data_IF_805117367178
#
_entry.id   IF_805117367178
#
_cell.length_a   1.000
_cell.length_b   1.000
_cell.length_c   1.000
_cell.angle_alpha   90.00
_cell.angle_beta   90.00
_cell.angle_gamma   90.00
#
_symmetry.space_group_name_H-M   'P 1'
#
loop_
_entity.id
_entity.type
_entity.pdbx_description
1 polymer ?
#
# COMPACT_ATOMS: atom_id res chain seq x y z
N UNK A 1 19.03 5.07 11.38
CA UNK A 1 18.13 3.71 10.68
C UNK A 1 17.61 4.15 9.36
N UNK A 2 18.88 3.10 8.55
CA UNK A 2 18.48 2.96 6.92
C UNK A 2 17.42 2.66 6.64
N UNK A 3 16.54 3.80 6.11
CA UNK A 3 15.06 3.13 5.05
C UNK A 3 15.39 2.27 4.57
N UNK A 4 14.70 1.12 4.00
CA UNK A 4 14.67 -0.09 2.83
C UNK A 4 14.26 1.01 1.71
N UNK A 5 14.70 1.05 0.35
CA UNK A 5 14.51 1.41 -0.91
C UNK A 5 14.44 0.05 -2.07
N UNK A 6 13.25 0.82 -2.66
CA UNK A 6 12.95 -0.52 -3.48
C UNK A 6 12.75 0.01 -5.26
N UNK A 7 13.17 0.05 -6.10
CA UNK A 7 12.91 0.54 -7.66
C UNK A 7 11.59 0.46 -8.10
N UNK A 8 10.86 1.21 -8.57
CA UNK A 8 9.26 1.01 -8.79
C UNK A 8 9.67 0.43 -10.09
N UNK A 9 8.49 -0.23 -10.68
CA UNK A 9 8.70 -1.20 -12.04
C UNK A 9 7.81 -0.68 -12.92
N UNK A 10 7.46 0.28 -12.57
CA UNK A 10 6.31 1.30 -13.35
C UNK A 10 7.56 2.60 -13.93
N UNK A 11 7.65 2.91 -13.07
CA UNK A 11 8.58 4.80 -13.43
C UNK A 11 10.38 4.28 -13.33
N UNK A 12 10.91 3.17 -12.55
CA UNK A 12 12.14 3.24 -12.52
C UNK A 12 12.42 4.20 -11.49
N UNK A 13 11.93 5.16 -10.78
CA UNK A 13 12.21 5.87 -9.48
C UNK A 13 12.39 5.03 -8.25
N UNK A 14 12.82 5.78 -7.48
CA UNK A 14 13.08 4.90 -6.31
C UNK A 14 11.71 4.87 -5.25
N UNK A 15 11.55 3.92 -4.78
CA UNK A 15 10.40 4.23 -3.53
C UNK A 15 11.26 3.58 -2.27
N UNK A 16 10.94 5.08 -1.02
CA UNK A 16 11.41 4.77 0.04
C UNK A 16 10.96 4.06 1.14
N UNK A 17 11.12 3.84 1.86
CA UNK A 17 9.86 2.86 2.92
C UNK A 17 9.53 4.67 4.04
N UNK A 18 8.14 4.34 3.78
CA UNK A 18 7.15 5.31 4.25
C UNK A 18 6.69 5.77 3.67
N UNK A 19 6.79 6.19 2.16
CA UNK A 19 6.48 6.17 0.98
C UNK A 19 4.88 5.62 0.92
N UNK A 20 4.30 5.88 0.26
CA UNK A 20 2.34 5.26 -0.72
C UNK A 20 3.36 4.42 -1.68
N UNK A 21 3.01 2.97 -1.20
CA UNK A 21 3.40 1.73 -2.38
C UNK A 21 3.04 0.27 -1.95
N UNK A 22 3.03 -0.23 -3.12
CA UNK A 22 2.50 -1.61 -2.55
C UNK A 22 3.86 -2.88 -3.32
N UNK A 23 3.22 -4.12 -3.35
CA UNK A 23 3.79 -4.55 -3.92
C UNK A 23 2.61 -5.97 -4.86
N UNK A 24 2.84 -5.60 -6.20
CA UNK A 24 2.16 -7.06 -6.64
C UNK A 24 3.03 -7.88 -7.39
N UNK A 25 2.54 -8.42 -8.46
CA UNK A 25 3.04 -9.89 -9.23
C UNK A 25 4.04 -9.24 -10.07
N UNK A 26 4.53 -8.14 -10.46
CA UNK A 26 5.67 -7.54 -11.70
C UNK A 26 6.58 -7.10 -10.31
N UNK A 27 6.45 -6.99 -9.20
CA UNK A 27 7.26 -6.29 -8.16
C UNK A 27 6.39 -5.14 -7.47
N UNK A 28 7.29 -4.25 -6.63
CA UNK A 28 7.30 -3.15 -5.51
C UNK A 28 6.48 -1.96 -6.74
N UNK A 29 5.92 -0.92 -6.38
CA UNK A 29 4.97 -0.37 -7.16
C UNK A 29 5.06 0.99 -6.47
N UNK A 30 5.10 2.56 -7.04
CA UNK A 30 4.81 3.23 -6.14
C UNK A 30 2.82 3.81 -6.16
N UNK A 31 2.02 4.28 -5.70
CA UNK A 31 0.72 3.28 -5.39
C UNK A 31 -0.31 4.36 -6.56
N UNK A 32 0.64 5.54 -6.59
CA UNK A 32 -0.09 5.94 -7.89
C UNK A 32 0.27 5.58 -9.39
N UNK A 33 2.03 4.88 -9.24
CA UNK A 33 2.26 4.28 -10.78
C UNK A 33 1.40 3.04 -11.05
N UNK A 34 0.59 2.49 -10.12
CA UNK A 34 -0.28 1.57 -10.22
C UNK A 34 -1.89 1.91 -10.68
N UNK A 35 -2.35 2.82 -10.20
CA UNK A 35 -3.44 3.37 -10.56
C UNK A 35 -3.31 4.09 -12.11
N UNK A 36 -2.20 4.60 -12.16
CA UNK A 36 -2.14 4.58 -13.71
C UNK A 36 -1.99 4.01 -14.93
N UNK A 37 -1.29 2.95 -14.45
CA UNK A 37 -1.46 1.25 -14.76
C UNK A 37 -2.48 0.99 -15.14
N UNK A 38 -3.47 0.80 -14.34
CA UNK A 38 -4.84 0.35 -13.88
C UNK A 38 -6.32 1.70 -14.79
N UNK A 39 -6.00 2.43 -15.25
CA UNK A 39 -6.48 3.37 -15.40
C UNK A 39 -7.86 3.17 -16.62
N UNK A 40 -7.56 2.65 -17.80
CA UNK A 40 -8.17 2.22 -18.75
C UNK A 40 -9.38 1.37 -18.11
N UNK A 41 -8.82 0.53 -17.07
CA UNK A 41 -9.60 -0.33 -16.51
C UNK A 41 -10.46 -0.33 -15.84
N UNK A 42 -10.16 1.18 -14.75
CA UNK A 42 -11.00 1.60 -14.20
C UNK A 42 -12.21 2.83 -14.35
N UNK A 43 -11.50 3.28 -15.62
CA UNK A 43 -13.10 4.13 -16.40
C UNK A 43 -13.93 3.24 -16.58
N UNK A 44 -13.97 2.16 -16.95
CA UNK A 44 -14.90 0.78 -17.20
C UNK A 44 -15.42 0.29 -15.97
N UNK A 45 -15.03 0.06 -15.12
CA UNK A 45 -15.46 -0.96 -13.87
C UNK A 45 -15.01 0.11 -12.64
N UNK A 46 -16.60 0.51 -12.32
CA UNK A 46 -16.92 1.27 -11.11
C UNK A 46 -16.16 0.36 -9.93
N UNK A 47 -16.60 -1.10 -9.80
CA UNK A 47 -16.50 -1.15 -8.55
C UNK A 47 -15.29 -1.62 -8.22
N UNK A 48 -14.23 -1.80 -9.43
CA UNK A 48 -12.92 -1.95 -9.47
C UNK A 48 -12.00 -0.35 -8.94
N UNK A 49 -12.96 0.74 -9.47
CA UNK A 49 -12.71 1.39 -8.94
C UNK A 49 -12.71 2.08 -7.68
N UNK A 50 -13.88 1.50 -6.60
CA UNK A 50 -14.10 1.74 -5.40
C UNK A 50 -13.25 0.80 -5.01
N UNK A 51 -12.71 -0.31 -5.21
CA UNK A 51 -11.54 -1.33 -4.70
C UNK A 51 -10.46 -0.89 -4.28
N UNK A 52 -9.94 -0.41 -5.48
CA UNK A 52 -8.81 0.47 -5.48
C UNK A 52 -8.91 1.95 -4.63
N UNK A 53 -9.76 2.30 -3.94
CA UNK A 53 -9.96 3.59 -3.24
C UNK A 53 -10.10 3.06 -1.85
N UNK A 54 -10.69 1.85 -1.51
CA UNK A 54 -10.40 1.67 -0.54
C UNK A 54 -9.01 0.92 -0.19
N UNK A 55 -8.31 0.08 -1.26
CA UNK A 55 -7.13 -0.13 -0.92
C UNK A 55 -5.96 1.12 -0.72
N UNK A 56 -6.13 2.10 -1.55
CA UNK A 56 -4.99 3.41 -1.61
C UNK A 56 -5.51 3.95 0.42
N UNK A 57 -6.65 4.34 0.57
CA UNK A 57 -6.85 4.02 2.40
C UNK A 57 -5.80 3.16 3.33
N UNK A 58 -6.52 1.97 3.07
CA UNK A 58 -5.42 1.03 3.85
C UNK A 58 -3.99 1.29 3.49
N UNK A 59 -3.14 1.77 2.34
CA UNK A 59 -1.67 2.30 2.67
C UNK A 59 -1.43 3.52 2.75
N UNK A 60 -2.81 4.19 3.16
CA UNK A 60 -2.40 5.37 4.15
C UNK A 60 -2.36 5.22 5.29
N UNK A 61 -3.78 4.75 5.65
CA UNK A 61 -3.51 3.97 7.33
C UNK A 61 -1.73 3.11 7.55
N UNK A 62 -1.32 2.06 6.87
CA UNK A 62 -0.09 1.33 7.12
C UNK A 62 1.34 2.49 7.14
N UNK A 63 0.72 3.98 6.17
CA UNK A 63 2.25 4.39 6.82
C UNK A 63 2.07 5.56 7.79
N UNK A 64 0.95 5.73 8.00
CA UNK A 64 0.27 6.51 9.57
C UNK A 64 0.78 5.43 10.37
N UNK A 65 0.55 4.21 10.40
CA UNK A 65 0.74 3.38 11.77
C UNK A 65 2.00 3.68 11.89
N UNK A 66 2.77 3.44 10.98
CA UNK A 66 4.49 3.25 11.15
C UNK A 66 5.04 4.76 11.82
N UNK A 67 4.44 5.59 11.54
CA UNK A 67 4.32 7.08 12.23
C UNK A 67 4.54 7.07 13.30
N UNK A 68 2.89 6.87 14.11
CA UNK A 68 2.64 6.68 15.26
C UNK A 68 2.82 5.43 16.52
N UNK A 69 3.80 4.21 15.57
CA UNK A 69 4.43 3.91 16.26
C UNK A 69 6.21 4.53 16.81
N UNK A 70 6.42 5.46 15.67
CA UNK A 70 7.56 6.04 16.38
C UNK A 70 7.30 7.29 17.36
N UNK A 71 5.89 7.70 17.20
CA UNK A 71 5.95 9.01 18.19
C UNK A 71 5.25 8.41 19.31
N UNK A 72 4.60 7.28 19.35
CA UNK A 72 4.01 6.52 20.85
C UNK A 72 5.32 6.36 21.89
N UNK A 73 5.09 6.63 22.80
CA UNK A 73 5.76 6.50 24.12
C UNK A 73 6.11 5.22 24.60
N UNK A 74 5.03 4.61 25.11
CA UNK A 74 4.70 3.61 25.81
C UNK A 74 4.99 2.23 25.05
N UNK A 75 5.52 0.94 25.76
CA UNK A 75 5.21 -0.07 24.92
C UNK A 75 4.01 -0.76 24.63
N UNK A 76 2.97 -0.52 25.41
CA UNK A 76 1.62 -1.21 24.52
C UNK A 76 1.34 -0.39 24.02
N UNK A 77 1.29 0.93 23.86
CA UNK A 77 0.89 1.53 22.60
C UNK A 77 2.16 1.51 21.40
N UNK A 78 3.01 1.13 21.35
CA UNK A 78 3.55 0.70 20.54
C UNK A 78 2.96 -1.06 19.65
N UNK A 79 2.95 -1.26 20.81
CA UNK A 79 2.79 -3.21 20.28
C UNK A 79 1.39 -2.94 19.59
N UNK A 80 0.25 -2.20 20.37
CA UNK A 80 -1.24 -2.50 19.66
C UNK A 80 -0.97 -1.68 18.57
N UNK A 81 0.53 -0.34 18.04
CA UNK A 81 0.17 -0.19 16.63
C UNK A 81 0.30 -0.79 15.52
N UNK A 82 2.09 -1.91 16.32
CA UNK A 82 2.56 -2.61 15.17
C UNK A 82 1.62 -3.70 15.05
N UNK A 83 0.78 -4.21 15.97
CA UNK A 83 -0.43 -5.38 15.99
C UNK A 83 -1.36 -4.75 14.63
N UNK A 84 -2.32 -3.37 14.85
CA UNK A 84 -3.01 -3.31 13.75
C UNK A 84 -2.62 -2.72 12.20
N UNK A 85 -1.13 -2.23 12.79
CA UNK A 85 -0.37 -2.43 11.32
C UNK A 85 0.03 -3.80 10.42
N UNK A 86 0.06 -4.52 11.05
CA UNK A 86 0.45 -5.86 10.77
C UNK A 86 -0.83 -6.57 9.65
N UNK A 87 -2.19 -5.94 10.33
CA UNK A 87 -3.31 -6.53 10.10
C UNK A 87 -3.70 -5.54 8.87
N UNK A 88 -3.46 -4.47 8.51
CA UNK A 88 -3.92 -3.88 7.19
C UNK A 88 -2.49 -3.84 6.44
N UNK A 89 -1.66 -5.02 6.49
CA UNK A 89 -0.24 -4.78 5.59
C UNK A 89 -0.88 -6.41 4.76
N UNK A 90 -1.67 -6.88 5.68
CA UNK A 90 -2.10 -8.33 5.20
C UNK A 90 -3.30 -8.05 4.57
N UNK A 91 -4.29 -7.08 4.91
CA UNK A 91 -5.55 -6.69 4.41
C UNK A 91 -4.62 -5.81 2.61
N UNK A 92 -4.01 -5.58 2.82
CA UNK A 92 -3.78 -4.60 1.21
C UNK A 92 -3.15 -5.26 0.72
N UNK A 93 -1.84 -6.49 0.85
CA UNK A 93 -1.39 -7.31 0.27
C UNK A 93 -2.69 -8.23 -0.20
N UNK A 94 -4.08 -8.78 0.32
CA UNK A 94 -5.06 -9.31 -0.70
C UNK A 94 -5.78 -8.69 -1.47
N UNK A 95 -6.00 -7.11 -1.22
CA UNK A 95 -6.91 -6.55 -2.39
C UNK A 95 -6.04 -5.97 -3.31
N UNK A 96 -4.66 -5.78 -3.29
CA UNK A 96 -3.87 -5.32 -4.49
C UNK A 96 -4.11 -6.66 -5.06
N UNK A 97 -3.80 -8.11 -4.83
CA UNK A 97 -3.78 -9.10 -5.24
C UNK A 97 -5.05 -9.41 -6.25
N UNK A 98 -6.15 -8.77 -5.26
CA UNK A 98 -7.49 -9.04 -6.10
C UNK A 98 -7.70 -8.34 -7.55
N UNK A 99 -7.35 -7.01 -7.14
CA UNK A 99 -7.28 -5.77 -8.28
C UNK A 99 -6.88 -5.97 -9.04
N UNK A 100 -5.10 -6.70 -8.95
CA UNK A 100 -4.34 -6.69 -10.09
C UNK A 100 -4.75 -7.74 -10.69
N UNK A 101 -5.16 -9.00 -9.87
CA UNK A 101 -5.40 -10.48 -10.61
C UNK A 101 -6.41 -10.77 -12.23
N UNK A 102 -7.32 -9.60 -12.28
CA UNK A 102 -8.41 -9.66 -13.03
C UNK A 102 -9.36 -10.41 -12.69
N UNK A 103 -9.99 -10.35 -11.61
CA UNK A 103 -10.57 -11.63 -10.70
C UNK A 103 -12.16 -10.55 -10.48
N UNK A 104 -12.52 -9.89 -11.42
CA UNK A 104 -14.28 -9.53 -11.19
C UNK A 104 -14.86 -9.49 -12.71
#
# INVERSE_FOLDING_TARGET
MQRKRWKCVVCGDDIIEGQLFTFYSKGPVHWECLEKELAQRLYKDADLAALLRLDHYIHEGIVLAKELEHLAQSEAAKSRIAEVRKQLEALAARLTNEITSKAF
#
